data_IF_979611049776
#
_entry.id   IF_979611049776
#
_cell.length_a   1.000
_cell.length_b   1.000
_cell.length_c   1.000
_cell.angle_alpha   90.00
_cell.angle_beta   90.00
_cell.angle_gamma   90.00
#
_symmetry.space_group_name_H-M   'P 1'
#
loop_
_entity.id
_entity.type
_entity.pdbx_description
1 polymer ?
#
# COMPACT_ATOMS: atom_id res chain seq x y z
N UNK A 1 27.88 55.24 0.90
CA UNK A 1 27.06 54.20 1.56
C UNK A 1 26.17 53.64 0.94
N UNK A 2 25.85 53.79 -0.30
CA UNK A 2 24.82 53.21 -0.70
C UNK A 2 24.90 51.81 -1.95
N UNK A 3 25.95 51.83 -1.55
CA UNK A 3 26.48 50.36 -2.56
C UNK A 3 26.37 49.20 -1.62
N UNK A 4 26.65 48.94 -0.30
CA UNK A 4 25.94 47.79 0.33
C UNK A 4 25.03 47.16 0.15
N UNK A 5 23.78 48.31 -0.02
CA UNK A 5 22.34 47.94 0.38
C UNK A 5 21.78 47.38 -1.19
N UNK A 6 22.27 47.04 -2.01
CA UNK A 6 21.85 46.75 -3.49
C UNK A 6 22.35 45.41 -3.70
N UNK A 7 23.24 44.75 -2.80
CA UNK A 7 23.41 43.01 -2.98
C UNK A 7 22.62 41.87 -2.54
N UNK A 8 21.95 42.88 -1.68
CA UNK A 8 20.81 41.41 -0.68
C UNK A 8 19.43 41.69 -1.38
N UNK A 9 19.14 42.48 -2.33
CA UNK A 9 17.82 42.24 -2.95
C UNK A 9 17.89 41.60 -3.99
N UNK A 10 19.06 41.31 -4.52
CA UNK A 10 19.23 40.68 -6.14
C UNK A 10 19.04 38.64 -5.97
N UNK A 11 19.32 38.44 -4.43
CA UNK A 11 19.06 36.93 -4.14
C UNK A 11 18.09 36.43 -4.28
N UNK A 12 16.57 36.93 -3.95
CA UNK A 12 15.63 36.45 -3.43
C UNK A 12 14.63 36.14 -5.27
N UNK A 13 15.17 36.81 -6.06
CA UNK A 13 14.17 36.64 -7.55
C UNK A 13 14.91 35.79 -8.84
N UNK A 14 15.71 35.09 -8.30
CA UNK A 14 16.86 34.40 -9.65
C UNK A 14 15.86 32.60 -9.44
N UNK A 15 14.89 32.50 -8.50
CA UNK A 15 14.46 31.23 -8.02
C UNK A 15 13.17 31.01 -8.72
N UNK A 16 12.10 32.04 -9.23
CA UNK A 16 10.81 32.06 -9.18
C UNK A 16 10.61 31.58 -10.77
N UNK A 17 11.38 31.32 -11.91
CA UNK A 17 11.59 32.21 -13.31
C UNK A 17 11.62 30.24 -13.87
N UNK A 18 11.88 29.05 -13.18
CA UNK A 18 12.39 28.03 -13.69
C UNK A 18 10.86 26.87 -13.83
N UNK A 19 9.91 27.32 -13.51
CA UNK A 19 8.67 25.92 -13.85
C UNK A 19 7.37 26.99 -15.05
N UNK A 20 7.49 27.76 -15.79
CA UNK A 20 6.05 27.94 -16.68
C UNK A 20 7.04 28.37 -17.76
N UNK A 21 7.34 27.04 -18.69
CA UNK A 21 6.89 26.74 -19.61
C UNK A 21 7.48 25.36 -20.19
N UNK A 22 6.77 24.14 -21.11
CA UNK A 22 6.84 23.45 -21.64
C UNK A 22 5.69 22.99 -22.13
N UNK A 23 5.65 23.58 -23.62
CA UNK A 23 4.31 23.78 -24.68
C UNK A 23 3.94 22.12 -25.04
N UNK A 24 2.94 21.64 -25.31
CA UNK A 24 2.55 20.23 -26.22
C UNK A 24 3.54 19.84 -27.14
N UNK A 25 4.17 19.09 -27.20
CA UNK A 25 5.06 19.01 -29.14
C UNK A 25 4.23 17.29 -29.24
N UNK A 26 3.17 17.75 -30.00
CA UNK A 26 2.97 16.25 -31.11
C UNK A 26 4.18 15.67 -31.47
N UNK A 27 4.23 15.08 -31.70
CA UNK A 27 5.27 13.75 -32.88
C UNK A 27 4.04 12.62 -33.15
N UNK A 28 3.72 12.74 -34.33
CA UNK A 28 3.60 11.35 -35.26
C UNK A 28 4.72 10.58 -35.69
N UNK A 29 4.07 9.64 -35.80
CA UNK A 29 4.52 8.11 -36.45
C UNK A 29 5.31 7.67 -37.61
N UNK A 30 6.05 7.25 -37.75
CA UNK A 30 5.69 5.32 -37.49
C UNK A 30 7.54 4.86 -37.49
N UNK A 31 7.35 3.56 -36.76
CA UNK A 31 8.14 2.46 -37.23
C UNK A 31 7.97 1.58 -36.55
N UNK A 32 7.11 0.66 -37.10
CA UNK A 32 6.41 -0.93 -36.94
C UNK A 32 7.68 -1.85 -36.15
N UNK A 33 7.25 -2.42 -35.19
CA UNK A 33 7.28 -3.68 -34.40
C UNK A 33 7.01 -4.27 -33.56
N UNK A 34 6.52 -5.50 -33.55
CA UNK A 34 5.15 -6.36 -33.29
C UNK A 34 4.90 -6.05 -31.78
N UNK A 35 3.22 -5.26 -32.21
CA UNK A 35 2.53 -5.66 -30.89
C UNK A 35 2.18 -7.14 -30.18
N UNK A 36 2.68 -7.56 -29.09
CA UNK A 36 1.52 -8.91 -28.72
C UNK A 36 0.08 -7.69 -28.11
N UNK A 37 -0.86 -8.07 -28.69
CA UNK A 37 -2.43 -7.58 -28.46
C UNK A 37 -2.02 -7.66 -27.28
N UNK A 38 -2.08 -7.04 -25.83
CA UNK A 38 -2.94 -7.33 -25.10
C UNK A 38 -4.59 -6.81 -25.13
N UNK A 39 -5.31 -8.08 -25.17
CA UNK A 39 -6.19 -8.10 -25.03
C UNK A 39 -6.81 -8.48 -23.44
N UNK A 40 -7.55 -7.04 -23.12
CA UNK A 40 -8.21 -7.30 -21.64
C UNK A 40 -7.35 -8.02 -20.36
N UNK A 41 -7.12 -7.26 -19.33
CA UNK A 41 -6.55 -7.76 -18.73
C UNK A 41 -7.50 -8.83 -17.37
N UNK A 42 -7.30 -10.14 -17.90
CA UNK A 42 -7.07 -11.08 -17.06
C UNK A 42 -5.81 -11.72 -17.07
N UNK A 43 -5.08 -10.95 -16.12
CA UNK A 43 -4.22 -11.82 -15.57
C UNK A 43 -4.33 -13.69 -15.44
N UNK A 44 -4.00 -14.23 -16.15
CA UNK A 44 -4.25 -15.59 -15.15
C UNK A 44 -4.65 -16.16 -13.99
N UNK A 45 -5.25 -17.36 -13.79
CA UNK A 45 -5.25 -18.22 -12.40
C UNK A 45 -3.88 -17.91 -11.48
N UNK A 46 -4.16 -17.30 -10.79
CA UNK A 46 -3.30 -17.78 -9.48
C UNK A 46 -4.09 -18.46 -8.54
N UNK A 47 -3.47 -19.51 -8.69
CA UNK A 47 -3.96 -20.80 -7.81
C UNK A 47 -3.78 -20.79 -5.99
N UNK A 48 -4.48 -20.68 -5.37
CA UNK A 48 -4.32 -20.91 -4.00
C UNK A 48 -3.35 -21.40 -3.62
N UNK A 49 -2.58 -21.26 -2.35
CA UNK A 49 -1.89 -22.35 -1.41
C UNK A 49 -2.73 -23.04 -0.62
N UNK A 50 -2.02 -24.09 -0.11
CA UNK A 50 -3.03 -24.62 0.85
C UNK A 50 -2.25 -24.82 2.45
N UNK A 51 -0.84 -23.82 2.40
CA UNK A 51 -0.60 -23.42 3.85
C UNK A 51 -0.01 -22.34 4.06
N UNK A 52 0.71 -21.55 4.90
CA UNK A 52 1.16 -20.22 5.01
C UNK A 52 2.18 -20.42 4.25
N UNK A 53 3.59 -21.42 4.38
CA UNK A 53 4.41 -21.46 3.74
C UNK A 53 4.39 -21.64 1.97
N UNK A 54 3.08 -22.30 1.59
CA UNK A 54 2.72 -22.12 0.13
C UNK A 54 2.09 -21.34 -0.43
N UNK A 55 1.53 -20.42 0.22
CA UNK A 55 0.85 -19.22 -0.12
C UNK A 55 1.38 -18.56 -0.99
N UNK A 56 0.33 -18.43 -2.41
CA UNK A 56 0.53 -17.91 -3.19
C UNK A 56 0.52 -16.33 -3.57
N UNK A 57 1.78 -15.71 -4.01
CA UNK A 57 1.26 -14.16 -4.05
C UNK A 57 0.33 -13.80 -5.24
N UNK A 58 -0.08 -12.77 -4.64
CA UNK A 58 -1.45 -11.58 -5.60
C UNK A 58 -0.69 -10.55 -5.50
N UNK A 59 -0.61 -9.61 -6.18
CA UNK A 59 -0.55 -8.76 -6.11
C UNK A 59 -1.79 -7.72 -5.64
N UNK A 60 -1.62 -6.50 -5.53
CA UNK A 60 -2.76 -5.60 -5.25
C UNK A 60 -3.70 -5.33 -6.74
N UNK A 61 -4.90 -4.94 -6.30
CA UNK A 61 -5.86 -4.58 -7.56
C UNK A 61 -5.90 -6.07 -8.34
N UNK A 62 -5.00 -7.17 -8.13
CA UNK A 62 -5.31 -8.32 -9.07
C UNK A 62 -6.11 -9.17 -8.60
N UNK A 63 -7.07 -10.10 -9.54
CA UNK A 63 -8.05 -11.16 -9.19
C UNK A 63 -7.01 -12.38 -9.21
N UNK A 64 -7.35 -12.83 -7.96
CA UNK A 64 -7.05 -13.93 -7.85
C UNK A 64 -8.11 -15.28 -7.82
N UNK A 65 -7.93 -16.64 -8.43
CA UNK A 65 -8.72 -17.33 -8.44
C UNK A 65 -8.45 -19.04 -8.23
N UNK A 66 -9.23 -19.55 -7.74
CA UNK A 66 -8.68 -21.15 -7.24
C UNK A 66 -10.10 -22.19 -7.30
N UNK A 67 -9.33 -23.04 -7.97
CA UNK A 67 -10.48 -24.15 -7.94
C UNK A 67 -10.25 -25.05 -6.66
N UNK A 68 -11.01 -25.31 -5.31
CA UNK A 68 -10.99 -25.99 -4.42
C UNK A 68 -12.15 -26.99 -3.83
N UNK A 69 -11.97 -27.44 -2.70
CA UNK A 69 -13.21 -28.33 -2.43
C UNK A 69 -13.44 -27.45 -0.95
N UNK A 70 -14.81 -27.72 -0.35
CA UNK A 70 -15.57 -27.36 0.74
C UNK A 70 -14.38 -28.27 2.02
N UNK A 71 -13.88 -27.96 2.81
CA UNK A 71 -13.16 -27.67 4.13
C UNK A 71 -11.70 -27.64 3.56
N UNK A 72 -11.05 -27.67 2.21
CA UNK A 72 -9.72 -26.89 2.22
C UNK A 72 -9.54 -25.60 3.01
N UNK A 73 -8.23 -25.22 3.25
CA UNK A 73 -7.87 -23.80 3.65
C UNK A 73 -6.97 -23.52 2.26
N UNK A 74 -7.29 -22.30 1.60
CA UNK A 74 -6.54 -21.25 1.13
C UNK A 74 -6.13 -20.54 1.38
N UNK A 75 -4.75 -20.25 0.84
CA UNK A 75 -4.03 -19.55 1.41
C UNK A 75 -3.29 -18.33 0.25
N UNK A 76 -3.66 -17.02 0.00
CA UNK A 76 -2.59 -15.90 -0.25
C UNK A 76 -2.28 -15.22 -0.07
N UNK A 77 -0.82 -14.30 -0.48
CA UNK A 77 0.18 -13.65 0.49
C UNK A 77 0.12 -12.21 -0.39
N UNK A 78 0.15 -10.93 0.24
CA UNK A 78 -0.18 -9.68 -0.85
C UNK A 78 1.17 -8.87 0.37
N UNK A 79 2.00 -8.00 -0.33
CA UNK A 79 2.41 -7.40 0.33
C UNK A 79 1.55 -5.88 0.94
N UNK A 80 1.53 -5.11 2.14
CA UNK A 80 0.85 -3.63 2.41
C UNK A 80 1.65 -3.13 2.92
N UNK A 81 2.31 -1.75 2.71
CA UNK A 81 2.73 -0.89 3.17
C UNK A 81 2.65 0.30 4.16
N UNK A 82 3.35 1.34 5.18
CA UNK A 82 2.58 2.10 5.66
C UNK A 82 2.24 3.24 4.96
N UNK A 83 0.98 3.80 5.87
CA UNK A 83 -0.25 4.39 5.30
C UNK A 83 -1.79 4.09 4.49
N UNK A 84 -1.30 2.50 3.94
CA UNK A 84 -2.46 2.02 3.53
C UNK A 84 -3.11 1.47 4.08
N UNK A 85 -4.32 1.28 3.71
CA UNK A 85 -5.42 0.68 3.83
C UNK A 85 -5.38 -0.56 3.09
N UNK A 86 -5.59 -1.85 3.07
CA UNK A 86 -5.73 -2.94 2.19
C UNK A 86 -7.30 -3.35 2.86
N UNK A 87 -8.21 -3.78 1.54
CA UNK A 87 -9.58 -4.43 1.94
C UNK A 87 -9.38 -5.85 0.98
N UNK A 88 -9.59 -6.99 1.73
CA UNK A 88 -9.51 -7.72 1.13
C UNK A 88 -11.57 -8.43 1.13
N UNK A 89 -11.42 -9.21 -0.60
CA UNK A 89 -12.96 -9.12 -1.22
C UNK A 89 -12.23 -10.93 -1.37
N UNK A 90 -13.17 -11.78 -1.04
CA UNK A 90 -13.47 -13.14 -1.23
C UNK A 90 -15.22 -13.52 -1.55
N UNK A 91 -14.90 -14.04 -2.96
CA UNK A 91 -15.69 -14.67 -3.60
C UNK A 91 -16.09 -16.18 -3.58
N UNK A 92 -16.78 -17.31 -3.24
CA UNK A 92 -17.25 -18.22 -3.14
C UNK A 92 -18.55 -18.57 -3.91
N UNK A 93 -18.29 -19.43 -5.11
CA UNK A 93 -19.14 -20.10 -6.08
C UNK A 93 -19.53 -21.10 -5.60
N UNK A 94 -20.35 -21.81 -5.05
CA UNK A 94 -20.88 -23.01 -4.37
C UNK A 94 -21.25 -24.15 -5.41
N UNK A 95 -21.29 -25.63 -4.99
CA UNK A 95 -21.89 -26.57 -5.87
C UNK A 95 -22.99 -26.25 -6.27
N UNK A 96 -23.93 -26.86 -7.12
CA UNK A 96 -25.81 -26.76 -6.99
C UNK A 96 -25.95 -27.04 -5.83
N UNK A 97 -27.42 -26.44 -5.87
CA UNK A 97 -28.29 -26.68 -4.25
C UNK A 97 -28.66 -28.62 -3.75
N UNK A 98 -28.95 -29.12 -5.35
CA UNK A 98 -28.90 -30.50 -5.20
C UNK A 98 -28.12 -31.27 -4.81
N UNK A 99 -26.95 -30.89 -4.90
CA UNK A 99 -26.14 -31.72 -4.06
C UNK A 99 -25.19 -31.41 -2.14
N UNK A 100 -26.25 -30.55 -1.85
CA UNK A 100 -25.96 -29.69 -0.89
C UNK A 100 -26.87 -29.87 0.27
N UNK A 101 -26.79 -30.16 1.14
CA UNK A 101 -27.97 -31.08 2.47
C UNK A 101 -27.80 -29.74 3.76
N UNK A 102 -27.30 -28.13 3.82
CA UNK A 102 -27.87 -27.68 4.34
C UNK A 102 -26.86 -26.17 4.39
N UNK A 103 -26.92 -25.29 5.13
CA UNK A 103 -26.37 -24.32 5.83
C UNK A 103 -24.75 -24.55 6.03
N UNK A 104 -23.96 -23.50 4.98
CA UNK A 104 -22.50 -23.66 5.19
C UNK A 104 -21.79 -22.41 5.77
N UNK A 105 -21.06 -22.29 6.77
CA UNK A 105 -20.18 -20.74 7.34
C UNK A 105 -19.17 -20.68 6.48
N UNK A 106 -18.95 -19.92 5.94
CA UNK A 106 -17.36 -19.36 5.77
C UNK A 106 -16.85 -18.00 5.79
N UNK A 107 -15.23 -18.23 6.15
CA UNK A 107 -14.52 -17.26 7.03
C UNK A 107 -13.53 -16.67 5.86
N UNK A 108 -13.26 -15.04 6.51
CA UNK A 108 -11.66 -14.71 5.65
C UNK A 108 -11.09 -14.08 6.72
N UNK A 109 -9.99 -14.89 7.07
CA UNK A 109 -9.29 -14.24 8.05
C UNK A 109 -7.66 -13.72 7.30
N UNK A 110 -7.37 -12.60 7.76
CA UNK A 110 -5.99 -12.11 7.51
C UNK A 110 -5.08 -12.20 8.55
N UNK A 111 -4.00 -12.63 8.31
CA UNK A 111 -2.57 -12.82 9.16
C UNK A 111 -1.41 -11.75 8.90
N UNK A 112 -0.60 -11.22 9.57
CA UNK A 112 0.29 -10.28 9.07
C UNK A 112 1.48 -11.07 9.03
N UNK A 113 2.78 -10.75 8.66
CA UNK A 113 3.77 -11.52 8.86
C UNK A 113 4.19 -12.67 9.82
N UNK A 114 3.60 -12.02 10.89
CA UNK A 114 4.26 -12.52 12.93
C UNK A 114 3.10 -14.01 12.46
N UNK A 115 2.21 -14.02 11.58
CA UNK A 115 1.33 -14.90 11.84
C UNK A 115 0.17 -14.43 13.23
N UNK A 116 0.14 -13.23 13.50
CA UNK A 116 -1.19 -12.86 14.12
C UNK A 116 -2.41 -12.41 13.42
N UNK A 117 -3.38 -12.78 13.68
CA UNK A 117 -4.47 -12.64 13.29
C UNK A 117 -4.98 -10.95 13.23
N UNK A 118 -5.32 -10.53 12.05
CA UNK A 118 -5.15 -9.09 11.94
C UNK A 118 -6.95 -8.68 12.21
N UNK A 119 -7.63 -7.93 12.98
CA UNK A 119 -8.71 -7.89 12.99
C UNK A 119 -9.39 -6.80 12.07
N UNK A 120 -10.44 -6.89 11.16
CA UNK A 120 -11.10 -6.33 10.53
C UNK A 120 -12.40 -5.11 10.98
N UNK A 121 -12.05 -4.28 10.51
CA UNK A 121 -12.34 -2.65 11.12
C UNK A 121 -14.38 -2.73 10.59
N UNK A 122 -14.33 -3.25 9.45
CA UNK A 122 -15.17 -2.82 8.67
C UNK A 122 -15.70 -5.01 7.53
N UNK A 123 -16.60 -4.51 7.19
CA UNK A 123 -16.94 -6.39 6.43
C UNK A 123 -17.58 -7.26 7.29
N UNK A 124 -17.43 -8.08 6.37
CA UNK A 124 -18.27 -9.54 7.08
C UNK A 124 -17.10 -10.75 6.48
N UNK A 125 -16.28 -10.54 7.60
CA UNK A 125 -15.15 -12.10 7.86
C UNK A 125 -16.00 -12.81 7.75
N UNK A 126 -16.95 -13.30 8.45
CA UNK A 126 -17.50 -14.64 8.63
C UNK A 126 -19.27 -14.52 8.05
N UNK A 127 -19.39 -15.29 7.18
CA UNK A 127 -20.99 -15.33 6.45
C UNK A 127 -21.80 -16.77 6.20
N UNK A 128 -22.61 -17.10 6.40
CA UNK A 128 -23.77 -17.84 6.43
C UNK A 128 -24.09 -17.86 5.12
N UNK A 129 -24.53 -19.02 4.32
CA UNK A 129 -24.62 -19.77 3.04
C UNK A 129 -26.02 -20.81 3.40
N UNK A 130 -27.11 -20.33 2.93
CA UNK A 130 -28.27 -20.91 2.91
C UNK A 130 -28.26 -22.25 2.08
N UNK A 131 -28.53 -23.45 2.01
CA UNK A 131 -28.56 -24.63 1.10
C UNK A 131 -28.89 -24.40 -0.30
N UNK A 132 -29.31 -23.22 -0.30
CA UNK A 132 -29.74 -22.69 -2.25
C UNK A 132 -28.96 -21.33 -2.49
N UNK A 133 -28.46 -21.10 -1.68
CA UNK A 133 -27.26 -20.12 -1.97
C UNK A 133 -26.64 -20.35 -2.64
N UNK A 134 -26.19 -19.61 -4.32
CA UNK A 134 -24.92 -20.39 -5.36
C UNK A 134 -23.72 -19.07 -5.03
N UNK A 135 -24.00 -18.45 -3.99
CA UNK A 135 -22.76 -17.33 -3.77
C UNK A 135 -21.94 -17.02 -2.49
N UNK A 136 -21.16 -16.46 -1.99
CA UNK A 136 -20.96 -16.14 -0.64
C UNK A 136 -19.88 -15.55 -0.78
N UNK A 137 -19.98 -13.70 -0.22
CA UNK A 137 -19.16 -13.00 -0.45
C UNK A 137 -19.20 -12.45 1.12
N UNK A 138 -17.47 -12.05 1.14
CA UNK A 138 -17.05 -12.04 2.45
C UNK A 138 -15.74 -11.17 2.18
N UNK A 139 -15.85 -9.91 3.12
CA UNK A 139 -14.76 -8.84 3.39
C UNK A 139 -14.15 -8.81 4.39
N UNK A 140 -12.99 -8.16 4.30
CA UNK A 140 -11.95 -7.93 5.70
C UNK A 140 -11.38 -6.35 5.10
N UNK A 141 -11.88 -5.51 5.32
CA UNK A 141 -11.18 -4.03 5.70
C UNK A 141 -10.12 -3.85 6.76
N UNK A 142 -9.03 -3.92 6.57
CA UNK A 142 -7.91 -3.76 7.79
C UNK A 142 -7.92 -2.35 8.31
N UNK A 143 -6.87 -2.44 9.16
CA UNK A 143 -7.00 -0.76 9.93
C UNK A 143 -5.98 -0.78 9.17
N UNK A 144 -5.34 0.60 8.93
CA UNK A 144 -4.22 1.59 8.36
C UNK A 144 -3.10 0.92 8.91
N UNK A 145 -2.22 0.55 8.23
CA UNK A 145 -1.07 0.11 8.45
C UNK A 145 -0.31 1.17 9.15
N UNK A 146 0.38 1.09 10.14
CA UNK A 146 1.64 1.97 10.19
C UNK A 146 3.17 1.74 10.29
N UNK A 147 4.20 2.51 10.25
CA UNK A 147 4.68 2.38 9.97
C UNK A 147 5.97 2.11 11.43
N UNK A 148 5.28 2.32 12.60
CA UNK A 148 5.53 1.72 14.10
C UNK A 148 4.36 1.24 14.54
N UNK A 149 4.72 0.64 15.79
CA UNK A 149 4.13 0.00 16.78
C UNK A 149 4.44 -0.08 18.02
N UNK A 150 4.14 -0.36 19.25
CA UNK A 150 4.47 -0.60 20.51
C UNK A 150 4.18 -2.20 20.32
N UNK A 151 5.92 -2.83 21.43
CA UNK A 151 5.35 -4.34 21.03
C UNK A 151 4.10 -5.05 21.83
N UNK A 152 3.51 -4.12 22.66
CA UNK A 152 2.32 -5.25 23.11
C UNK A 152 0.84 -4.63 22.04
N UNK A 153 0.81 -4.09 21.35
CA UNK A 153 0.21 -3.19 20.19
C UNK A 153 0.08 -3.98 19.25
N UNK A 154 -1.41 -4.51 18.89
CA UNK A 154 -1.92 -5.44 17.85
C UNK A 154 -1.77 -4.66 16.61
N UNK A 155 -1.34 -3.46 16.61
CA UNK A 155 -1.60 -2.50 14.87
C UNK A 155 -0.72 -3.02 13.67
N UNK A 156 -1.23 -3.20 12.84
CA UNK A 156 -1.32 -3.64 11.65
C UNK A 156 0.44 -2.65 11.32
N UNK A 157 1.36 -3.77 10.85
CA UNK A 157 2.84 -3.11 10.09
C UNK A 157 3.21 -3.17 9.15
N UNK A 158 4.36 -2.85 8.40
CA UNK A 158 4.71 -3.48 7.06
C UNK A 158 5.29 -4.59 7.13
N UNK A 159 4.64 -4.95 5.87
CA UNK A 159 4.98 -6.48 5.30
C UNK A 159 4.25 -7.40 4.75
N UNK A 160 4.28 -8.50 5.00
CA UNK A 160 3.65 -9.59 4.07
C UNK A 160 2.54 -9.78 4.72
N UNK A 161 0.72 -9.90 3.95
CA UNK A 161 -0.38 -10.81 4.99
C UNK A 161 -0.73 -11.41 4.30
N UNK A 162 -1.12 -12.85 4.64
CA UNK A 162 -1.46 -13.75 4.33
C UNK A 162 -3.02 -13.76 4.97
N UNK A 163 -3.83 -14.35 3.36
CA UNK A 163 -4.83 -14.13 3.42
C UNK A 163 -5.49 -15.76 3.59
N UNK A 164 -6.20 -15.88 4.57
CA UNK A 164 -6.79 -17.73 4.65
C UNK A 164 -8.15 -17.48 4.58
N UNK A 165 -8.75 -18.09 3.01
CA UNK A 165 -10.23 -18.67 3.21
C UNK A 165 -10.56 -19.72 3.21
N UNK A 166 -11.77 -20.23 4.13
CA UNK A 166 -12.18 -21.37 3.96
C UNK A 166 -13.74 -21.63 4.93
N UNK A 167 -13.83 -23.20 5.19
CA UNK A 167 -15.57 -22.93 5.83
C UNK A 167 -15.01 -23.62 7.53
N UNK A 168 -15.67 -23.02 8.22
CA UNK A 168 -15.72 -23.29 9.43
C UNK A 168 -17.09 -23.85 10.29
N UNK A 169 -17.87 -23.85 9.54
CA UNK A 169 -19.28 -25.16 9.47
C UNK A 169 -19.74 -25.70 8.44
N UNK A 170 -19.80 -26.46 8.51
CA UNK A 170 -20.87 -27.17 7.19
C UNK A 170 -21.80 -28.55 7.21
N UNK A 171 -22.41 -29.18 6.98
CA UNK A 171 -22.65 -30.42 6.72
C UNK A 171 -21.74 -31.71 6.72
N UNK A 172 -21.82 -32.27 7.30
CA UNK A 172 -20.25 -33.31 7.03
C UNK A 172 -20.26 -34.19 5.71
N UNK A 173 -21.82 -34.43 5.24
CA UNK A 173 -21.87 -34.83 3.66
C UNK A 173 -21.73 -33.74 2.56
N UNK A 174 -21.36 -32.68 2.99
CA UNK A 174 -21.38 -31.46 2.32
C UNK A 174 -19.57 -31.21 2.23
N UNK A 175 -18.98 -31.88 2.76
CA UNK A 175 -17.07 -31.79 2.80
C UNK A 175 -16.67 -32.58 1.32
N UNK A 176 -16.04 -32.12 0.85
CA UNK A 176 -15.44 -32.64 -0.32
C UNK A 176 -15.88 -31.79 -1.51
N UNK A 177 -16.59 -31.67 -1.84
CA UNK A 177 -17.41 -30.94 -2.97
C UNK A 177 -16.80 -30.04 -3.75
N UNK A 178 -17.04 -29.61 -4.80
CA UNK A 178 -16.05 -28.44 -5.50
C UNK A 178 -16.55 -27.12 -5.36
N UNK A 179 -15.85 -26.23 -5.40
CA UNK A 179 -16.19 -24.75 -5.13
C UNK A 179 -15.04 -24.23 -5.93
N UNK A 180 -15.22 -22.81 -6.58
CA UNK A 180 -14.60 -22.33 -7.26
C UNK A 180 -14.57 -20.53 -6.07
N UNK A 181 -13.46 -20.07 -6.12
CA UNK A 181 -12.69 -19.01 -5.08
C UNK A 181 -12.50 -18.27 -5.77
N UNK A 182 -12.92 -16.92 -5.67
CA UNK A 182 -11.98 -15.30 -6.49
C UNK A 182 -11.27 -14.64 -4.99
N UNK A 183 -10.38 -14.13 -4.91
CA UNK A 183 -9.99 -13.03 -4.10
C UNK A 183 -9.25 -12.05 -4.66
N UNK A 184 -9.55 -11.00 -4.43
CA UNK A 184 -9.25 -9.44 -4.57
C UNK A 184 -8.82 -8.91 -3.27
N UNK A 185 -7.72 -8.21 -3.24
CA UNK A 185 -7.14 -6.92 -2.25
C UNK A 185 -6.70 -6.04 -3.17
N UNK A 186 -7.46 -4.79 -2.35
CA UNK A 186 -7.25 -3.20 -2.61
C UNK A 186 -6.58 -2.25 -1.92
N UNK A 187 -5.41 -1.93 -1.74
CA UNK A 187 -5.18 -1.31 -0.83
C UNK A 187 -5.40 0.56 -0.94
N UNK A 188 -5.70 1.10 -0.43
CA UNK A 188 -5.89 2.77 -0.64
C UNK A 188 -5.03 3.49 0.24
N UNK A 189 -4.37 4.43 0.19
CA UNK A 189 -3.42 5.39 0.69
C UNK A 189 -4.18 6.39 1.20
N UNK A 190 -3.94 6.04 2.58
CA UNK A 190 -4.83 7.28 3.90
C UNK A 190 -4.27 8.52 3.90
N UNK A 191 -2.99 8.99 3.68
CA UNK A 191 -2.42 9.88 3.64
C UNK A 191 -1.79 10.44 4.75
N UNK A 192 -1.15 11.31 4.86
CA UNK A 192 -0.52 12.07 6.06
C UNK A 192 -0.99 12.07 7.07
N UNK A 193 -2.51 11.95 7.27
CA UNK A 193 -3.20 12.10 8.56
C UNK A 193 -2.79 10.81 9.27
N UNK A 194 -2.85 9.87 9.01
CA UNK A 194 -2.55 8.66 9.42
C UNK A 194 -1.38 8.30 9.89
N UNK A 195 0.00 9.43 9.11
CA UNK A 195 1.93 8.95 9.45
C UNK A 195 1.36 9.01 10.45
N UNK A 196 2.90 7.92 11.47
CA UNK A 196 3.20 8.53 12.88
C UNK A 196 5.06 9.11 12.63
N UNK A 197 4.75 9.34 13.89
CA UNK A 197 6.64 9.63 13.64
C UNK A 197 7.57 8.33 13.93
N UNK A 198 8.50 7.62 13.32
CA UNK A 198 9.38 6.47 13.56
C UNK A 198 8.45 5.20 12.10
N UNK A 199 9.38 4.51 12.09
CA UNK A 199 9.90 3.31 11.13
C UNK A 199 10.16 2.47 11.57
N UNK A 200 9.25 1.24 11.04
CA UNK A 200 9.89 -0.05 11.21
C UNK A 200 11.78 -0.50 10.76
N UNK A 201 12.30 -0.95 11.21
CA UNK A 201 13.92 -1.19 10.16
C UNK A 201 13.81 -2.19 9.19
N UNK A 202 12.99 -2.98 9.41
CA UNK A 202 13.03 -3.83 8.44
C UNK A 202 11.34 -4.34 8.37
N UNK A 203 10.59 -4.29 6.79
CA UNK A 203 9.16 -4.79 7.06
C UNK A 203 8.82 -6.38 7.69
N UNK A 204 7.62 -7.13 7.57
CA UNK A 204 7.55 -8.09 8.24
C UNK A 204 7.24 -8.88 7.34
N UNK A 205 8.12 -9.49 6.45
CA UNK A 205 9.05 -10.49 5.14
C UNK A 205 9.57 -11.97 5.93
N UNK A 206 8.57 -12.85 5.05
CA UNK A 206 9.33 -14.13 5.61
C UNK A 206 10.82 -14.16 5.12
N UNK A 207 11.67 -13.69 6.22
CA UNK A 207 13.17 -14.10 6.43
C UNK A 207 14.35 -12.92 6.49
N UNK A 208 13.27 -11.79 6.68
CA UNK A 208 14.07 -10.97 7.44
C UNK A 208 14.53 -10.81 8.31
N UNK A 209 13.67 -11.16 9.95
CA UNK A 209 14.85 -11.68 10.98
C UNK A 209 15.90 -12.45 10.61
N UNK A 210 16.05 -13.26 10.00
CA UNK A 210 16.83 -14.13 10.40
C UNK A 210 17.96 -13.78 9.32
N UNK A 211 18.13 -12.81 8.47
CA UNK A 211 18.97 -11.80 8.29
C UNK A 211 20.33 -11.62 8.85
N UNK A 212 19.52 -10.81 10.10
CA UNK A 212 20.13 -10.42 11.30
C UNK A 212 20.79 -11.04 12.12
N UNK A 213 20.31 -12.50 12.26
CA UNK A 213 20.85 -13.47 13.29
C UNK A 213 22.35 -13.69 12.59
N UNK A 214 22.32 -13.78 11.28
CA UNK A 214 23.40 -14.01 10.65
C UNK A 214 24.45 -13.42 10.33
N UNK A 215 24.47 -12.34 10.72
CA UNK A 215 25.36 -11.14 10.54
C UNK A 215 26.33 -11.20 12.32
N UNK A 216 25.81 -12.29 12.92
CA UNK A 216 26.84 -12.64 13.87
C UNK A 216 27.45 -13.85 13.87
N UNK A 217 28.16 -13.74 13.06
CA UNK A 217 29.78 -15.02 12.89
C UNK A 217 29.55 -16.14 12.19
N UNK A 218 29.97 -15.91 11.11
CA UNK A 218 29.80 -17.00 9.65
C UNK A 218 30.32 -16.58 8.81
N UNK A 219 31.98 -16.92 8.58
CA UNK A 219 32.35 -16.86 7.33
C UNK A 219 32.33 -18.22 6.45
N UNK A 220 32.67 -18.29 5.18
CA UNK A 220 32.38 -19.18 4.10
C UNK A 220 31.08 -20.21 4.20
N UNK A 221 30.49 -20.09 2.66
CA UNK A 221 30.08 -20.94 2.15
C UNK A 221 28.73 -20.41 1.04
N UNK A 222 29.17 -20.60 0.02
CA UNK A 222 28.04 -20.27 -1.50
C UNK A 222 26.73 -21.42 -1.54
N UNK A 223 26.03 -21.05 -1.07
CA UNK A 223 25.19 -21.57 -1.89
C UNK A 223 23.58 -20.82 -2.08
N UNK A 224 23.27 -20.77 -3.46
CA UNK A 224 22.51 -20.21 -4.12
C UNK A 224 21.16 -20.84 -3.97
N UNK A 225 20.58 -20.29 -2.19
CA UNK A 225 19.02 -21.10 -2.30
C UNK A 225 18.02 -20.17 -2.83
N UNK A 226 17.98 -20.17 -4.22
CA UNK A 226 16.60 -19.69 -5.01
C UNK A 226 15.57 -19.70 -3.54
N UNK A 227 15.86 -18.36 -2.67
CA UNK A 227 14.72 -18.07 -1.82
C UNK A 227 13.25 -17.49 -2.65
N UNK A 228 12.70 -18.46 -2.71
CA UNK A 228 11.34 -18.00 -3.03
C UNK A 228 10.72 -17.11 -2.34
N UNK A 229 10.90 -15.43 -2.83
CA UNK A 229 9.81 -14.20 -2.16
C UNK A 229 8.73 -14.24 -2.19
N UNK A 230 8.04 -14.91 -1.37
CA UNK A 230 7.12 -14.65 -0.56
C UNK A 230 6.52 -13.45 -0.08
N UNK A 231 6.08 -12.58 -1.11
CA UNK A 231 5.57 -11.37 -0.56
C UNK A 231 7.10 -10.28 -1.52
N UNK A 232 6.90 -10.56 -2.79
CA UNK A 232 7.74 -9.50 -3.61
C UNK A 232 7.58 -8.03 -2.67
N UNK A 233 8.82 -7.01 -2.67
CA UNK A 233 8.26 -5.39 -2.31
C UNK A 233 6.91 -5.13 -2.93
N UNK A 234 5.80 -4.57 -2.32
CA UNK A 234 4.99 -3.74 -3.34
C UNK A 234 5.75 -2.50 -4.45
N UNK A 235 5.29 -2.29 -5.34
CA UNK A 235 5.32 -1.82 -7.05
C UNK A 235 6.37 -0.83 -6.56
N UNK A 236 6.29 0.19 -6.25
CA UNK A 236 6.84 1.45 -5.16
C UNK A 236 7.98 0.86 -4.48
N UNK A 237 8.07 0.59 -3.58
CA UNK A 237 8.86 0.17 -2.81
C UNK A 237 8.48 0.00 -1.31
N UNK A 238 9.10 -0.55 -0.01
CA UNK A 238 8.84 -0.23 1.20
C UNK A 238 8.93 1.03 1.48
N UNK A 239 8.22 2.00 1.90
CA UNK A 239 8.72 2.84 2.42
C UNK A 239 8.08 4.35 1.12
N UNK A 240 7.70 3.66 0.36
CA UNK A 240 7.37 4.99 -0.84
C UNK A 240 6.97 6.38 -0.62
N UNK A 241 6.77 6.58 0.57
CA UNK A 241 5.46 7.56 0.67
C UNK A 241 6.59 8.91 1.27
N UNK A 242 7.60 8.79 0.94
CA UNK A 242 8.58 10.05 1.19
C UNK A 242 7.84 11.76 0.93
N UNK A 243 6.95 11.52 -0.11
CA UNK A 243 6.08 12.63 -0.59
C UNK A 243 4.70 12.13 -0.31
N UNK A 244 4.69 12.14 0.93
CA UNK A 244 3.19 12.56 1.36
C UNK A 244 2.17 13.97 1.65
N UNK A 245 1.33 14.05 1.62
CA UNK A 245 0.21 15.15 1.49
C UNK A 245 0.55 16.19 2.38
N UNK A 246 1.47 15.42 3.68
CA UNK A 246 2.01 16.47 4.70
C UNK A 246 3.15 17.72 3.92
N UNK A 247 4.13 16.66 3.24
CA UNK A 247 4.69 17.62 2.53
C UNK A 247 3.86 18.74 1.43
N UNK A 248 2.62 18.67 0.74
CA UNK A 248 2.46 19.53 0.12
C UNK A 248 1.77 20.47 1.45
N UNK A 249 1.09 20.48 2.10
CA UNK A 249 0.81 21.40 3.38
C UNK A 249 2.25 22.09 3.92
N UNK A 250 3.30 21.17 4.01
CA UNK A 250 4.62 21.96 4.30
C UNK A 250 5.31 23.08 3.81
N UNK A 251 5.17 22.59 2.53
CA UNK A 251 5.97 23.70 1.70
C UNK A 251 5.05 24.52 1.63
N UNK A 252 3.31 24.30 1.45
CA UNK A 252 2.64 25.37 0.67
C UNK A 252 2.65 26.54 2.08
N UNK A 253 2.69 25.37 3.38
CA UNK A 253 2.63 26.70 4.45
C UNK A 253 3.52 27.50 4.47
N UNK A 254 4.72 26.88 4.23
CA UNK A 254 6.25 27.53 4.11
C UNK A 254 5.66 28.61 3.56
N UNK A 255 5.64 28.39 2.02
CA UNK A 255 5.41 29.33 0.56
C UNK A 255 4.70 30.65 1.54
N UNK A 256 3.26 30.40 1.83
CA UNK A 256 2.22 31.35 2.58
C UNK A 256 2.78 32.34 3.56
N UNK A 257 3.91 31.88 4.47
CA UNK A 257 4.17 32.18 5.62
C UNK A 257 5.59 33.08 5.20
N UNK A 258 6.37 32.74 3.74
CA UNK A 258 7.35 33.32 3.59
C UNK A 258 6.91 35.20 2.69
N UNK A 259 5.71 34.96 1.75
CA UNK A 259 5.46 35.60 0.92
C UNK A 259 4.30 36.33 2.18
N UNK A 260 3.94 36.07 3.21
CA UNK A 260 3.59 37.31 4.36
C UNK A 260 4.41 37.85 5.04
N UNK A 261 5.43 36.92 5.40
CA UNK A 261 6.44 37.94 5.66
C UNK A 261 7.32 39.19 5.30
N UNK A 262 7.26 38.77 3.92
CA UNK A 262 7.64 39.58 2.76
C UNK A 262 6.31 40.83 2.53
N UNK A 263 5.28 40.92 2.15
CA UNK A 263 3.88 41.51 2.40
C UNK A 263 4.57 42.30 4.03
N UNK A 264 4.63 41.81 4.79
CA UNK A 264 4.56 42.70 6.05
C UNK A 264 5.74 43.52 6.38
N UNK A 265 7.23 42.93 5.93
CA UNK A 265 7.74 43.44 5.46
C UNK A 265 8.04 45.03 4.45
N UNK A 266 7.22 44.68 3.43
CA UNK A 266 6.94 45.79 2.41
C UNK A 266 5.85 47.34 3.06
N UNK A 267 5.14 46.52 4.19
CA UNK A 267 4.07 47.40 4.74
C UNK A 267 4.43 48.25 5.91
N UNK A 268 5.87 47.94 6.66
CA UNK A 268 6.56 48.14 7.80
C UNK A 268 7.47 48.98 7.20
N UNK A 269 7.93 48.90 6.13
CA UNK A 269 9.79 49.48 5.26
C UNK A 269 9.68 50.75 5.72
N UNK A 270 8.43 51.13 5.95
CA UNK A 270 8.19 53.14 5.30
C UNK A 270 8.48 53.59 3.93
N UNK A 271 8.04 54.74 3.66
CA UNK A 271 9.19 55.12 2.17
C UNK A 271 10.07 56.41 3.02
N UNK A 272 11.47 55.72 2.07
CA UNK A 272 12.34 55.78 3.24
C UNK A 272 12.92 57.39 2.97
N UNK A 273 13.65 57.54 3.53
CA UNK A 273 14.18 58.75 4.05
C UNK A 273 14.06 59.72 3.03
N UNK A 274 13.47 60.91 2.75
CA UNK A 274 13.38 62.23 1.87
C UNK A 274 15.49 62.31 1.37
N UNK A 275 14.75 62.10 -0.17
CA UNK A 275 16.04 62.43 -1.29
C UNK A 275 17.19 64.09 -0.89
N UNK A 276 16.45 64.73 0.10
CA UNK A 276 16.98 66.44 0.18
C UNK A 276 16.91 66.75 1.17
N UNK A 277 17.85 66.21 2.09
CA UNK A 277 18.15 66.92 3.56
C UNK A 277 19.33 67.57 2.93
N UNK A 278 19.39 69.12 2.43
CA UNK A 278 20.91 70.27 2.18
C UNK A 278 21.36 69.42 3.39
N UNK A 279 23.12 69.76 3.16
CA UNK A 279 24.18 69.69 3.64
C UNK A 279 23.86 71.09 4.93
N UNK A 280 24.52 70.27 6.34
CA UNK A 280 24.11 71.62 7.11
C UNK A 280 25.44 72.38 7.17
N UNK A 281 24.92 73.53 7.57
CA UNK A 281 25.83 75.17 7.19
C UNK A 281 27.61 74.82 7.61
#
# INVERSE_FOLDING_TARGET
MLRTRRVLAGALLAGFVLLTSAGAAAADDPSASPSPSASDGSTGPTEAGTTFRTATAIQQNQRATAGASTGDYLYWVFPADAGQRATVKATVTLPESATRHGVSTWQVDVYDGLRRRQACMYGHQTRKAAADASTVELSCVLRTVRAWSEPWADDPLPGSYYVRLTVVDLPSADLGQPVRTEVEVTAADKGGAHDVDGALSEPLVPGATSAQQTSGDASSGDESTTRVSLGSEPDDGWASGWWTDRWIWTVGGGVLGALAAVFGYSLTRGSGRPSRVPPGV
#
